data_IF_634042686928
#
_entry.id   IF_634042686928
#
_cell.length_a   1.000
_cell.length_b   1.000
_cell.length_c   1.000
_cell.angle_alpha   90.00
_cell.angle_beta   90.00
_cell.angle_gamma   90.00
#
_symmetry.space_group_name_H-M   'P 1'
#
loop_
_entity.id
_entity.type
_entity.pdbx_description
1 polymer ?
#
# COMPACT_ATOMS: atom_id res chain seq x y z
N UNK A 1 -42.17 17.82 12.89
CA UNK A 1 -40.53 17.61 13.28
C UNK A 1 -40.23 17.51 12.34
N UNK A 2 -38.83 18.10 11.72
CA UNK A 2 -38.38 18.20 10.48
C UNK A 2 -37.58 16.95 10.47
N UNK A 3 -37.15 16.43 9.37
CA UNK A 3 -36.22 15.40 9.06
C UNK A 3 -34.90 16.41 8.38
N UNK A 4 -33.31 15.48 9.44
CA UNK A 4 -32.58 16.34 8.76
C UNK A 4 -31.75 15.96 7.63
N UNK A 5 -32.49 16.02 6.39
CA UNK A 5 -32.23 15.71 4.92
C UNK A 5 -31.27 16.68 4.14
N UNK A 6 -29.84 16.77 5.21
CA UNK A 6 -28.82 17.32 4.22
C UNK A 6 -27.10 17.32 4.97
N UNK A 7 -26.76 15.89 4.56
CA UNK A 7 -25.34 15.87 4.72
C UNK A 7 -24.61 15.03 3.59
N UNK A 8 -25.31 14.89 2.65
CA UNK A 8 -24.31 14.01 1.21
C UNK A 8 -24.30 15.06 0.08
N UNK A 9 -23.90 16.13 0.09
CA UNK A 9 -23.48 16.83 -1.42
C UNK A 9 -22.48 16.09 -1.89
N UNK A 10 -22.80 15.19 -3.36
CA UNK A 10 -21.50 14.58 -3.56
C UNK A 10 -20.97 15.86 -4.23
N UNK A 11 -19.11 15.96 -3.82
CA UNK A 11 -18.45 16.64 -3.74
C UNK A 11 -17.87 16.24 -4.87
N UNK A 12 -18.15 17.58 -5.70
CA UNK A 12 -17.16 17.76 -7.25
C UNK A 12 -16.30 18.31 -7.20
N UNK A 13 -15.02 17.66 -6.95
CA UNK A 13 -13.92 18.68 -6.91
C UNK A 13 -13.32 18.12 -7.72
N UNK A 14 -12.47 19.50 -8.67
CA UNK A 14 -11.68 19.17 -10.05
C UNK A 14 -10.13 18.83 -8.62
N UNK A 15 -9.75 17.97 -9.79
CA UNK A 15 -8.33 16.84 -9.62
C UNK A 15 -7.37 17.10 -10.67
N UNK A 16 -6.37 16.97 -10.49
CA UNK A 16 -5.23 16.17 -11.42
C UNK A 16 -4.55 14.99 -10.65
N UNK A 17 -4.52 14.00 -11.76
CA UNK A 17 -3.46 12.65 -11.18
C UNK A 17 -2.26 13.08 -11.77
N UNK A 18 -1.30 12.84 -11.16
CA UNK A 18 0.05 12.73 -10.96
C UNK A 18 0.69 11.50 -10.39
N UNK A 19 1.66 10.68 -10.98
CA UNK A 19 2.54 10.01 -10.28
C UNK A 19 4.29 10.73 -9.78
N UNK A 20 4.21 10.53 -8.70
CA UNK A 20 5.50 10.75 -7.94
C UNK A 20 6.59 10.89 -8.89
N UNK A 21 7.40 12.08 -8.68
CA UNK A 21 8.46 12.40 -9.53
C UNK A 21 9.30 10.83 -9.67
N UNK A 22 9.71 10.39 -8.39
CA UNK A 22 10.99 9.38 -8.21
C UNK A 22 9.78 7.85 -8.40
N UNK A 23 8.67 7.85 -8.61
CA UNK A 23 8.04 6.85 -8.59
C UNK A 23 8.08 5.62 -7.46
N UNK A 24 8.15 6.48 -6.26
CA UNK A 24 8.71 5.95 -5.08
C UNK A 24 7.69 5.77 -3.87
N UNK A 25 7.29 4.77 -3.51
CA UNK A 25 6.03 5.00 -2.13
C UNK A 25 6.77 6.17 -0.86
N UNK A 26 7.84 6.23 -0.71
CA UNK A 26 8.56 7.13 0.24
C UNK A 26 9.52 6.29 1.10
N UNK A 27 10.78 6.78 1.22
CA UNK A 27 11.62 6.03 2.07
C UNK A 27 12.42 7.38 3.34
N UNK A 28 12.42 7.08 4.71
CA UNK A 28 12.91 8.08 5.38
C UNK A 28 14.27 7.81 5.38
N UNK A 29 14.99 9.34 4.98
CA UNK A 29 16.17 10.15 4.86
C UNK A 29 16.80 9.73 6.71
N UNK A 30 18.06 10.03 7.19
CA UNK A 30 18.21 9.83 8.25
C UNK A 30 18.01 11.51 8.87
N UNK A 31 17.83 12.51 8.27
CA UNK A 31 17.49 14.11 8.01
C UNK A 31 16.07 13.82 8.96
N UNK A 32 14.84 13.25 8.65
CA UNK A 32 13.54 12.87 8.94
C UNK A 32 13.39 13.83 7.57
N UNK A 33 13.63 13.84 6.37
CA UNK A 33 12.99 14.18 5.23
C UNK A 33 12.71 12.21 4.46
N UNK A 34 11.31 12.48 3.71
CA UNK A 34 10.95 11.40 2.93
C UNK A 34 10.82 11.45 1.38
N UNK A 35 11.62 10.67 0.71
CA UNK A 35 11.18 10.57 -0.46
C UNK A 35 9.83 10.01 -1.04
N UNK A 36 9.33 9.77 -2.45
CA UNK A 36 8.11 9.18 -3.01
C UNK A 36 6.84 10.28 -2.86
N UNK A 37 5.58 9.24 -2.54
CA UNK A 37 4.14 9.62 -2.34
C UNK A 37 4.61 10.57 -1.04
N UNK A 38 5.02 9.70 0.00
CA UNK A 38 5.21 10.45 1.50
C UNK A 38 6.14 11.48 1.23
N UNK A 39 6.92 11.66 1.01
CA UNK A 39 8.02 13.23 0.65
C UNK A 39 7.38 14.14 0.17
N UNK A 40 6.19 13.74 -1.04
CA UNK A 40 5.78 14.66 -2.05
C UNK A 40 4.47 15.01 -1.37
N UNK A 41 3.57 14.80 -0.02
CA UNK A 41 2.98 15.32 0.99
C UNK A 41 3.88 16.10 2.30
N UNK A 42 4.62 15.70 2.74
CA UNK A 42 5.29 15.93 3.73
C UNK A 42 5.79 17.79 3.58
N UNK A 43 6.21 17.81 1.64
CA UNK A 43 6.30 18.88 1.39
C UNK A 43 4.84 19.95 1.10
N UNK A 44 3.87 19.22 1.00
CA UNK A 44 2.60 19.89 0.51
C UNK A 44 2.67 20.28 -1.11
N UNK A 45 3.51 19.25 -2.06
CA UNK A 45 3.53 19.76 -3.25
C UNK A 45 2.36 18.44 -4.07
N UNK A 46 1.79 17.73 -2.83
CA UNK A 46 -0.03 17.14 -3.47
C UNK A 46 -0.43 17.27 -2.32
N UNK A 47 -1.69 16.78 -2.52
CA UNK A 47 -3.07 17.61 -1.27
C UNK A 47 -3.57 16.38 -1.04
N UNK A 48 -3.30 15.10 -2.03
CA UNK A 48 -3.78 13.29 -1.13
C UNK A 48 -2.95 12.43 -1.95
N UNK A 49 -2.82 11.33 -1.06
CA UNK A 49 -2.69 10.11 -1.95
C UNK A 49 -3.89 9.47 -1.78
N UNK A 50 -4.05 8.70 -3.27
CA UNK A 50 -5.40 7.25 -3.35
C UNK A 50 -5.00 6.29 -2.56
N UNK A 51 -3.51 5.69 -2.43
CA UNK A 51 -3.06 4.42 -2.26
C UNK A 51 -1.78 4.75 -1.70
N UNK A 52 -1.39 3.83 -0.19
CA UNK A 52 -0.32 4.33 0.32
C UNK A 52 -0.47 3.60 1.73
N UNK A 53 0.69 2.01 1.68
CA UNK A 53 0.09 1.16 3.25
C UNK A 53 0.44 2.48 4.78
N UNK A 54 -0.66 1.92 5.64
CA UNK A 54 -0.29 2.94 7.05
C UNK A 54 1.22 2.12 7.53
N UNK A 55 2.27 2.78 7.97
CA UNK A 55 3.27 2.22 8.85
C UNK A 55 3.67 3.00 9.97
N UNK A 56 4.18 2.84 10.87
CA UNK A 56 4.11 3.69 12.11
C UNK A 56 4.94 4.87 11.99
N UNK A 57 5.95 5.09 11.40
CA UNK A 57 6.96 6.23 10.56
C UNK A 57 5.53 7.31 10.09
N UNK A 58 5.17 7.11 9.21
CA UNK A 58 4.36 7.59 8.09
C UNK A 58 3.22 8.56 8.81
N UNK A 59 2.84 8.64 9.76
CA UNK A 59 1.59 9.38 10.48
C UNK A 59 3.05 10.37 11.18
N UNK A 60 3.78 10.07 11.55
CA UNK A 60 4.94 11.38 11.89
C UNK A 60 4.48 12.56 11.34
N UNK A 61 4.31 12.25 9.85
CA UNK A 61 4.95 13.39 8.95
C UNK A 61 3.72 13.62 8.15
N UNK A 62 2.40 12.69 8.22
CA UNK A 62 1.41 13.03 7.29
C UNK A 62 0.47 12.63 7.75
N UNK A 63 -1.40 12.71 7.90
CA UNK A 63 -2.41 12.48 8.29
C UNK A 63 -2.85 11.17 7.57
N UNK A 64 -3.66 10.48 8.11
CA UNK A 64 -4.24 9.37 7.39
C UNK A 64 -5.90 9.50 7.62
N UNK A 65 -6.32 8.77 6.55
CA UNK A 65 -7.92 8.98 6.80
C UNK A 65 -8.12 7.36 7.78
N UNK A 66 -9.32 7.23 7.38
CA UNK A 66 -9.45 5.80 8.23
C UNK A 66 -9.47 4.43 6.81
N UNK A 67 -8.97 3.90 7.15
CA UNK A 67 -8.04 2.49 6.38
C UNK A 67 -9.51 2.09 5.47
N UNK A 68 -9.61 1.80 4.23
CA UNK A 68 -10.86 1.35 3.77
C UNK A 68 -10.36 -0.34 2.69
N UNK A 69 -9.63 -0.40 2.72
CA UNK A 69 -8.90 -1.63 1.91
C UNK A 69 -7.91 -2.41 3.45
N UNK A 70 -8.05 -3.41 3.76
CA UNK A 70 -7.28 -4.61 4.25
C UNK A 70 -6.22 -5.44 3.42
N UNK A 71 -5.05 -4.75 3.65
CA UNK A 71 -4.22 -5.48 3.00
C UNK A 71 -3.11 -6.33 3.89
N UNK A 72 -3.17 -7.49 3.62
CA UNK A 72 -2.68 -8.98 3.64
C UNK A 72 -1.04 -9.16 2.88
N UNK A 73 -0.12 -9.60 4.28
CA UNK A 73 0.95 -10.28 3.87
C UNK A 73 1.09 -11.21 3.51
N UNK A 74 1.38 -11.90 2.07
CA UNK A 74 1.28 -13.62 1.89
C UNK A 74 2.78 -13.36 1.25
N UNK A 75 3.27 -15.15 1.44
CA UNK A 75 4.11 -15.55 0.72
C UNK A 75 3.47 -16.22 -0.41
N UNK A 76 4.39 -15.76 -1.89
CA UNK A 76 3.57 -16.22 -3.11
C UNK A 76 4.72 -17.25 -3.63
N UNK A 77 4.89 -18.53 -3.55
CA UNK A 77 5.71 -19.44 -4.14
C UNK A 77 5.38 -20.35 -5.30
N UNK A 78 5.99 -20.72 -6.33
CA UNK A 78 5.60 -21.59 -7.20
C UNK A 78 5.04 -23.09 -6.36
N UNK A 79 4.15 -23.60 -7.29
CA UNK A 79 3.48 -24.84 -6.75
C UNK A 79 4.38 -25.83 -7.12
N UNK A 80 5.06 -27.12 -6.23
CA UNK A 80 5.84 -27.96 -5.85
C UNK A 80 5.74 -28.60 -7.62
N UNK A 81 6.54 -28.76 -8.61
CA UNK A 81 6.30 -29.80 -9.44
C UNK A 81 6.76 -31.53 -8.85
N UNK A 82 5.93 -32.43 -9.48
CA UNK A 82 6.07 -33.82 -9.12
C UNK A 82 7.46 -33.83 -8.74
N UNK A 83 8.22 -34.89 -8.11
CA UNK A 83 9.16 -35.48 -8.65
C UNK A 83 9.73 -36.08 -9.79
N UNK A 84 10.60 -36.22 -10.45
CA UNK A 84 10.72 -37.07 -11.43
C UNK A 84 10.55 -38.97 -11.01
N UNK A 85 9.65 -39.54 -11.91
CA UNK A 85 8.82 -40.60 -11.95
C UNK A 85 9.99 -41.90 -11.72
N UNK A 86 10.97 -41.66 -11.59
CA UNK A 86 12.68 -42.60 -11.67
C UNK A 86 12.75 -42.27 -10.08
N UNK A 87 12.19 -41.41 -9.35
CA UNK A 87 12.57 -41.45 -7.93
C UNK A 87 11.59 -42.61 -7.52
N UNK A 88 10.38 -42.56 -7.89
CA UNK A 88 9.51 -43.74 -7.42
C UNK A 88 10.07 -45.15 -6.73
N UNK A 89 11.65 -45.79 -7.62
CA UNK A 89 12.14 -46.84 -7.24
C UNK A 89 12.56 -46.78 -5.58
N UNK A 90 13.34 -45.35 -5.08
CA UNK A 90 14.08 -45.39 -4.18
C UNK A 90 13.32 -44.69 -2.82
N UNK A 91 12.04 -44.24 -3.45
CA UNK A 91 11.57 -43.53 -2.15
C UNK A 91 10.78 -44.87 -0.91
N UNK A 92 10.57 -45.78 -1.25
CA UNK A 92 10.59 -46.67 0.29
C UNK A 92 11.80 -46.79 0.71
N UNK A 93 12.67 -46.79 0.51
CA UNK A 93 13.87 -46.63 1.32
C UNK A 93 14.66 -45.26 1.73
N UNK A 94 14.08 -44.26 1.07
CA UNK A 94 14.17 -43.20 2.58
C UNK A 94 13.55 -42.80 3.19
N UNK A 95 14.80 -43.38 4.85
CA UNK A 95 13.94 -42.98 5.94
C UNK A 95 14.42 -41.60 6.46
#
# INVERSE_FOLDING_TARGET
>A
MRRPDSIWLPLTLPYIVREPVDGQWGLESDAGNWTGIVGTLQREDADLSLDLTITPKRPQVIQFTKTYIDESVVLLSSKPRPLPEYLSLIRPFEC
#
